data_IF_653431373306
#
_entry.id   IF_653431373306
#
_cell.length_a   1.000
_cell.length_b   1.000
_cell.length_c   1.000
_cell.angle_alpha   90.00
_cell.angle_beta   90.00
_cell.angle_gamma   90.00
#
_symmetry.space_group_name_H-M   'P 1'
#
loop_
_entity.id
_entity.type
_entity.pdbx_description
1 polymer ?
#
# COMPACT_ATOMS: atom_id res chain seq x y z
N UNK A 1 -22.68 7.71 4.50
CA UNK A 1 -21.42 8.07 5.32
C UNK A 1 -20.33 6.89 5.69
N UNK A 2 -20.84 5.80 6.01
CA UNK A 2 -19.27 4.54 6.20
C UNK A 2 -18.70 3.96 4.52
N UNK A 3 -19.17 4.44 3.62
CA UNK A 3 -18.29 4.17 2.61
C UNK A 3 -16.73 4.26 2.38
N UNK A 4 -17.00 5.73 2.57
CA UNK A 4 -15.35 6.36 2.34
C UNK A 4 -14.90 6.40 3.60
N UNK A 5 -15.13 5.65 4.75
CA UNK A 5 -14.84 5.44 6.03
C UNK A 5 -13.72 4.02 5.96
N UNK A 6 -13.95 3.07 4.98
CA UNK A 6 -13.27 2.03 4.58
C UNK A 6 -12.16 2.08 3.53
N UNK A 7 -12.90 2.77 2.52
CA UNK A 7 -11.73 3.39 2.01
C UNK A 7 -10.57 4.45 2.11
N UNK A 8 -11.00 5.28 2.97
CA UNK A 8 -9.80 6.07 3.77
C UNK A 8 -9.09 5.11 5.00
N UNK A 9 -9.58 3.98 5.28
CA UNK A 9 -8.63 3.34 6.55
C UNK A 9 -8.12 1.98 5.72
N UNK A 10 -8.41 2.21 4.30
CA UNK A 10 -7.05 0.88 3.50
C UNK A 10 -6.47 2.30 3.48
N UNK A 11 -6.87 3.50 2.97
CA UNK A 11 -5.35 4.37 2.11
C UNK A 11 -4.84 4.73 3.07
N UNK A 12 -5.13 4.75 4.18
CA UNK A 12 -4.25 5.51 5.42
C UNK A 12 -3.09 4.22 5.69
N UNK A 13 -3.94 2.60 5.82
CA UNK A 13 -3.13 1.76 6.09
C UNK A 13 -1.79 1.12 5.43
N UNK A 14 -2.44 1.56 3.74
CA UNK A 14 -1.38 1.12 2.84
C UNK A 14 -0.21 2.68 2.49
N UNK A 15 -0.33 3.64 3.33
CA UNK A 15 0.39 4.88 3.12
C UNK A 15 1.05 4.73 4.63
N UNK A 16 0.64 4.01 5.55
CA UNK A 16 1.48 3.80 6.82
C UNK A 16 2.28 2.73 6.82
N UNK A 17 1.72 1.66 5.99
CA UNK A 17 2.55 0.34 5.98
C UNK A 17 3.90 0.83 4.64
N UNK A 18 3.96 1.90 3.58
CA UNK A 18 4.81 2.79 2.77
C UNK A 18 5.92 3.54 3.45
N UNK A 19 5.13 3.71 4.76
CA UNK A 19 6.77 5.13 5.45
C UNK A 19 6.77 3.48 6.00
N UNK A 20 6.36 2.90 6.83
CA UNK A 20 7.22 1.77 7.89
C UNK A 20 8.06 1.02 6.69
N UNK A 21 7.59 0.80 6.01
CA UNK A 21 8.88 -0.26 4.44
C UNK A 21 9.98 0.65 4.19
N UNK A 22 9.46 2.25 4.21
CA UNK A 22 10.52 3.08 3.82
C UNK A 22 11.58 3.70 4.58
N UNK A 23 11.13 3.54 6.31
CA UNK A 23 12.04 3.78 7.19
C UNK A 23 12.83 2.31 7.33
N UNK A 24 12.24 1.52 7.64
CA UNK A 24 12.86 -0.09 7.56
C UNK A 24 13.94 -0.35 6.59
N UNK A 25 13.80 -0.02 5.35
CA UNK A 25 14.44 -0.04 4.24
C UNK A 25 15.78 0.86 4.33
N UNK A 26 15.73 2.07 4.62
CA UNK A 26 16.52 3.24 4.94
C UNK A 26 17.65 2.70 6.42
N UNK A 27 16.96 2.37 7.30
CA UNK A 27 17.26 1.38 8.66
C UNK A 27 18.52 0.65 8.25
N UNK A 28 17.79 -0.35 7.20
CA UNK A 28 18.44 -1.56 7.05
C UNK A 28 19.95 -1.36 6.42
N UNK A 29 19.47 -0.38 5.44
CA UNK A 29 20.88 0.37 4.62
C UNK A 29 21.93 1.26 5.30
N UNK A 30 21.17 1.85 6.29
CA UNK A 30 22.37 2.41 7.24
C UNK A 30 22.77 1.31 8.27
N UNK A 31 22.42 0.31 8.73
CA UNK A 31 23.28 -0.79 9.40
C UNK A 31 23.60 -1.47 8.70
N UNK A 32 23.87 -1.70 7.41
CA UNK A 32 24.76 -2.37 6.24
C UNK A 32 25.70 -1.35 6.06
N UNK A 33 25.90 -0.25 5.89
CA UNK A 33 26.94 0.63 4.93
C UNK A 33 26.37 2.04 4.94
N UNK A 34 26.38 2.66 6.11
CA UNK A 34 25.73 4.28 6.00
C UNK A 34 26.46 4.99 5.00
N UNK A 35 27.67 4.77 4.65
CA UNK A 35 28.25 6.05 3.41
C UNK A 35 27.84 5.61 1.68
N UNK A 36 27.29 4.32 1.52
CA UNK A 36 27.13 3.58 0.33
C UNK A 36 25.58 3.88 -0.08
N UNK A 37 25.36 3.54 -1.21
CA UNK A 37 24.33 3.98 -2.31
C UNK A 37 23.14 2.82 -1.89
N UNK A 38 23.93 1.92 -1.57
CA UNK A 38 22.27 0.81 -0.67
C UNK A 38 21.12 1.25 0.01
N UNK A 39 21.50 2.43 0.87
CA UNK A 39 20.17 2.55 1.51
C UNK A 39 18.89 3.06 0.99
N UNK A 40 19.33 4.11 -0.13
CA UNK A 40 18.62 4.55 -0.92
C UNK A 40 18.21 3.96 -2.33
N UNK A 41 18.59 2.85 -2.28
CA UNK A 41 18.81 1.47 -3.33
C UNK A 41 17.66 0.77 -2.54
N UNK A 42 18.34 0.35 -1.84
CA UNK A 42 16.65 -0.85 -1.00
C UNK A 42 15.63 0.01 -0.34
N UNK A 43 15.53 1.37 0.16
CA UNK A 43 14.63 1.76 0.58
C UNK A 43 13.45 2.39 -1.13
N UNK A 44 14.40 2.32 -2.09
CA UNK A 44 13.70 2.42 -3.21
C UNK A 44 13.34 1.47 -4.00
N UNK A 45 13.66 0.15 -3.75
CA UNK A 45 13.14 -1.16 -3.98
C UNK A 45 12.10 -1.44 -3.27
N UNK A 46 11.95 -1.23 -2.00
CA UNK A 46 11.25 -1.55 -0.71
C UNK A 46 9.85 -0.42 -1.18
N UNK A 47 9.97 0.95 -1.21
CA UNK A 47 8.72 1.55 -1.95
C UNK A 47 8.16 1.25 -3.36
N UNK A 48 9.04 0.76 -4.03
CA UNK A 48 8.20 0.36 -5.58
C UNK A 48 7.43 -0.84 -4.84
N UNK A 49 8.40 -1.86 -4.41
CA UNK A 49 7.61 -3.11 -3.70
C UNK A 49 6.12 -2.38 -3.08
N UNK A 50 6.04 -1.55 -2.26
CA UNK A 50 4.86 -1.10 -1.11
C UNK A 50 3.59 -0.67 -2.53
N UNK A 51 4.17 0.07 -3.42
CA UNK A 51 3.12 1.05 -4.18
C UNK A 51 2.75 0.06 -5.12
N UNK A 52 3.20 -1.18 -5.72
CA UNK A 52 2.84 -2.17 -6.63
C UNK A 52 1.68 -2.88 -5.05
N UNK A 53 1.88 -2.87 -4.10
CA UNK A 53 1.08 -4.09 -3.37
C UNK A 53 0.39 -2.81 -2.93
N UNK A 54 0.00 -2.11 -3.09
CA UNK A 54 -0.90 -0.66 -2.62
C UNK A 54 -1.96 -0.68 -3.71
N UNK A 55 -1.36 -0.83 -5.22
CA UNK A 55 -2.28 0.05 -5.81
C UNK A 55 -2.95 -1.87 -6.07
N UNK A 56 -2.46 -3.05 -6.46
CA UNK A 56 -3.30 -4.14 -6.10
C UNK A 56 -4.47 -3.97 -5.65
N UNK A 57 -4.47 -3.58 -4.21
CA UNK A 57 -4.96 -3.50 -3.10
C UNK A 57 -6.44 -2.32 -3.10
N UNK A 58 -5.68 -1.28 -4.02
CA UNK A 58 -6.45 -0.62 -4.58
C UNK A 58 -7.63 -0.92 -5.61
N UNK A 59 -7.38 -2.14 -6.44
CA UNK A 59 -7.69 -2.60 -7.29
C UNK A 59 -8.52 -3.33 -7.01
N UNK A 60 -8.60 -4.31 -6.03
CA UNK A 60 -9.15 -5.15 -5.33
C UNK A 60 -10.54 -4.97 -4.67
N UNK A 61 -10.22 -3.52 -4.20
CA UNK A 61 -11.40 -3.34 -3.42
C UNK A 61 -12.29 -2.16 -4.14
N UNK A 62 -11.63 -1.86 -5.21
CA UNK A 62 -12.60 -1.32 -6.46
C UNK A 62 -13.29 -2.97 -7.09
N UNK A 63 -12.83 -3.48 -7.41
CA UNK A 63 -13.57 -4.43 -7.89
C UNK A 63 -14.64 -5.30 -7.02
N UNK A 64 -14.30 -5.69 -6.35
CA UNK A 64 -15.23 -6.05 -4.96
C UNK A 64 -16.04 -5.08 -4.61
N UNK A 65 -16.05 -3.40 -4.80
CA UNK A 65 -17.34 -2.83 -4.52
C UNK A 65 -18.38 -3.01 -5.78
N UNK A 66 -17.81 -3.13 -7.51
CA UNK A 66 -18.52 -3.71 -8.52
C UNK A 66 -18.92 -4.75 -8.31
N UNK A 67 -18.69 -5.78 -7.87
CA UNK A 67 -18.80 -7.02 -7.32
C UNK A 67 -20.41 -6.80 -6.60
N UNK A 68 -19.95 -6.33 -5.07
CA UNK A 68 -21.43 -6.43 -4.62
C UNK A 68 -22.72 -5.41 -5.31
N UNK A 69 -22.06 -4.16 -5.47
CA UNK A 69 -23.12 -3.42 -6.72
C UNK A 69 -23.88 -4.35 -7.22
N UNK A 70 -23.37 -4.78 -8.45
CA UNK A 70 -24.02 -6.22 -9.66
C UNK A 70 -25.05 -7.27 -8.47
N UNK A 71 -24.15 -7.67 -7.92
CA UNK A 71 -25.10 -8.52 -6.78
C UNK A 71 -26.36 -7.72 -6.15
N UNK A 72 -26.57 -6.76 -6.10
CA UNK A 72 -27.52 -5.99 -5.41
C UNK A 72 -28.42 -5.59 -6.45
N UNK A 73 -28.20 -5.34 -7.46
CA UNK A 73 -29.03 -5.28 -8.51
C UNK A 73 -29.54 -6.22 -9.15
N UNK A 74 -28.98 -7.44 -9.09
CA UNK A 74 -29.88 -8.44 -9.95
C UNK A 74 -30.63 -9.71 -8.64
N UNK A 75 -30.87 -8.90 -7.29
CA UNK A 75 -31.79 -9.72 -6.21
C UNK A 75 -32.81 -8.68 -6.28
N UNK A 76 -33.48 -7.64 -7.08
CA UNK A 76 -34.73 -6.71 -7.11
C UNK A 76 -35.11 -7.29 -8.07
#
# INVERSE_FOLDING_TARGET
MGKYIKYYAVGTQGILFMIVLLLLGYWIGCQIDPESFWPGFLAALGALSGLLSFICLLWKLLKEEDRKKNAKQMGN
#
